data_IF_060989490747
#
_entry.id   IF_060989490747
#
_cell.length_a   1.000
_cell.length_b   1.000
_cell.length_c   1.000
_cell.angle_alpha   90.00
_cell.angle_beta   90.00
_cell.angle_gamma   90.00
#
_symmetry.space_group_name_H-M   'P 1'
#
loop_
_entity.id
_entity.type
_entity.pdbx_description
1 polymer ?
#
# COMPACT_ATOMS: atom_id res chain seq x y z
N UNK A 1 26.45 -5.77 0.21
CA UNK A 1 25.70 -4.62 1.02
C UNK A 1 24.87 -3.91 0.00
N UNK A 2 23.61 -3.75 -0.37
CA UNK A 2 22.90 -2.91 -1.31
C UNK A 2 23.42 -2.16 -1.12
N UNK A 3 23.64 -1.28 -2.07
CA UNK A 3 23.68 0.25 -2.72
C UNK A 3 22.80 0.91 -3.19
N UNK A 4 22.04 1.71 -2.80
CA UNK A 4 21.30 2.41 -3.21
C UNK A 4 21.13 3.53 -3.80
N UNK A 5 22.49 3.63 -5.25
CA UNK A 5 22.79 4.31 -6.09
C UNK A 5 22.91 3.77 -7.27
N UNK A 6 23.46 1.99 -7.19
CA UNK A 6 23.25 1.32 -8.21
C UNK A 6 21.81 0.85 -8.32
N UNK A 7 20.63 0.83 -7.53
CA UNK A 7 19.37 0.32 -7.18
C UNK A 7 18.40 1.58 -8.41
N UNK A 8 19.06 3.01 -8.05
CA UNK A 8 18.42 4.25 -8.36
C UNK A 8 19.10 4.26 -9.91
N UNK A 9 20.07 3.74 -10.24
CA UNK A 9 20.53 3.85 -11.72
C UNK A 9 19.47 2.48 -12.35
N UNK A 10 19.59 1.33 -11.88
CA UNK A 10 19.06 0.48 -12.51
C UNK A 10 17.28 0.57 -12.94
N UNK A 11 16.58 1.56 -11.84
CA UNK A 11 15.42 1.68 -11.72
C UNK A 11 15.32 2.86 -13.10
N UNK A 12 16.31 3.89 -13.20
CA UNK A 12 16.63 4.80 -14.12
C UNK A 12 16.39 4.43 -15.75
N UNK A 13 17.09 3.51 -15.69
CA UNK A 13 17.51 2.66 -16.91
C UNK A 13 16.35 1.92 -17.36
N UNK A 14 15.00 1.57 -16.66
CA UNK A 14 13.95 1.08 -16.97
C UNK A 14 13.72 -0.62 -16.36
N UNK A 15 14.93 -0.71 -15.17
CA UNK A 15 14.59 -1.98 -14.66
C UNK A 15 13.54 -2.14 -13.67
N UNK A 16 12.72 -3.04 -13.79
CA UNK A 16 11.65 -3.67 -13.34
C UNK A 16 11.84 -3.96 -12.27
N UNK A 17 10.77 -3.29 -11.17
CA UNK A 17 10.32 -3.23 -10.04
C UNK A 17 9.99 -4.63 -9.15
N UNK A 18 9.22 -4.77 -9.59
CA UNK A 18 7.75 -6.03 -9.59
C UNK A 18 8.93 -7.76 -9.80
N UNK A 19 9.64 -7.25 -10.12
CA UNK A 19 9.92 -8.72 -11.09
C UNK A 19 10.27 -9.66 -9.84
N UNK A 20 9.74 -11.01 -9.74
CA UNK A 20 9.67 -11.86 -8.68
C UNK A 20 10.45 -12.74 -9.29
N UNK A 21 11.32 -13.49 -8.22
CA UNK A 21 12.13 -15.05 -8.15
C UNK A 21 11.12 -16.08 -8.24
N UNK A 22 11.31 -17.43 -8.48
CA UNK A 22 10.47 -18.36 -8.19
C UNK A 22 10.20 -18.61 -6.76
N UNK A 23 10.13 -17.88 -5.48
CA UNK A 23 9.88 -18.06 -4.24
C UNK A 23 9.14 -17.30 -4.30
N UNK A 24 8.75 -15.88 -5.10
CA UNK A 24 7.32 -14.71 -5.01
C UNK A 24 8.61 -13.41 -4.73
N UNK A 25 9.73 -13.82 -4.81
CA UNK A 25 10.52 -12.06 -3.32
C UNK A 25 10.90 -11.33 -4.74
N UNK A 26 9.56 -10.38 -5.05
CA UNK A 26 10.09 -9.05 -5.30
C UNK A 26 11.32 -8.18 -5.37
N UNK A 27 12.01 -6.99 -5.55
CA UNK A 27 13.15 -6.68 -5.15
C UNK A 27 12.58 -5.55 -4.07
N UNK A 28 11.22 -5.31 -3.67
CA UNK A 28 11.37 -5.00 -2.25
C UNK A 28 10.94 -5.35 -0.87
N UNK A 29 10.48 -7.07 -1.33
CA UNK A 29 10.52 -8.19 -0.30
C UNK A 29 12.07 -8.31 0.24
N UNK A 30 12.39 -8.23 -1.16
CA UNK A 30 14.25 -8.90 -0.65
C UNK A 30 14.98 -7.91 0.25
N UNK A 31 14.60 -6.25 0.02
CA UNK A 31 15.07 -5.13 0.31
C UNK A 31 14.80 -5.02 1.92
N UNK A 32 13.45 -5.43 2.21
CA UNK A 32 12.68 -5.39 3.63
C UNK A 32 12.91 -6.67 4.34
N UNK A 33 13.31 -7.65 4.02
CA UNK A 33 14.00 -9.01 4.67
C UNK A 33 15.44 -8.84 4.92
N UNK A 34 16.23 -7.86 4.33
CA UNK A 34 17.25 -7.34 4.32
C UNK A 34 17.88 -6.75 5.35
N UNK A 35 16.95 -5.57 5.74
CA UNK A 35 16.69 -3.75 6.48
C UNK A 35 17.16 -2.88 6.15
N UNK A 36 16.86 -3.08 4.67
CA UNK A 36 17.52 -1.94 3.64
C UNK A 36 16.42 -1.11 3.67
N UNK A 37 16.76 0.23 3.92
CA UNK A 37 14.93 0.71 4.35
C UNK A 37 14.85 1.64 3.55
N UNK A 38 16.45 2.29 2.94
CA UNK A 38 16.81 2.99 1.83
C UNK A 38 15.90 2.59 0.04
N UNK A 39 17.26 1.64 0.33
CA UNK A 39 16.35 0.69 -0.98
C UNK A 39 15.02 0.05 -1.18
N UNK A 40 14.38 -0.02 0.01
CA UNK A 40 12.43 -0.21 0.19
C UNK A 40 11.74 1.30 -0.11
N UNK A 41 12.63 2.12 0.13
CA UNK A 41 11.53 3.35 0.23
C UNK A 41 12.06 3.90 -1.50
N UNK A 42 13.49 3.72 -2.07
CA UNK A 42 13.59 3.93 -3.30
C UNK A 42 12.65 3.15 -4.68
N UNK A 43 12.54 2.02 -3.90
CA UNK A 43 12.00 0.76 -4.88
C UNK A 43 9.64 1.19 -4.61
N UNK A 44 9.70 1.51 -3.83
CA UNK A 44 8.34 2.44 -3.49
C UNK A 44 7.97 3.22 -4.14
N UNK A 45 9.00 4.04 -4.38
CA UNK A 45 8.69 5.51 -4.61
C UNK A 45 8.90 5.38 -6.27
N UNK A 46 9.60 4.46 -7.04
CA UNK A 46 9.50 3.81 -8.09
C UNK A 46 8.08 3.30 -8.65
N UNK A 47 7.04 2.89 -7.86
CA UNK A 47 6.10 1.84 -8.16
C UNK A 47 5.96 0.98 -7.82
N UNK A 48 6.76 0.25 -6.62
CA UNK A 48 7.15 -0.90 -6.87
C UNK A 48 5.87 -1.26 -5.23
N UNK A 49 5.43 -2.50 -5.53
CA UNK A 49 4.29 -3.28 -4.79
C UNK A 49 4.85 -4.02 -3.39
N UNK A 50 4.84 -3.15 -2.27
CA UNK A 50 5.28 -4.78 -1.23
C UNK A 50 4.33 -5.74 -1.04
N UNK A 51 3.06 -5.23 -1.02
CA UNK A 51 1.60 -5.82 -0.15
C UNK A 51 1.49 -6.93 -1.57
N UNK A 52 1.46 -6.68 -2.90
CA UNK A 52 1.28 -7.32 -3.89
C UNK A 52 2.41 -8.99 -3.69
N UNK A 53 3.72 -8.28 -3.32
CA UNK A 53 4.50 -9.32 -3.28
C UNK A 53 4.44 -10.40 -2.26
N UNK A 54 4.27 -9.82 -0.98
CA UNK A 54 4.06 -10.51 0.11
C UNK A 54 2.55 -11.73 -0.14
N UNK A 55 1.07 -10.96 -0.47
CA UNK A 55 0.24 -11.74 -1.14
C UNK A 55 0.69 -13.26 -1.83
N UNK A 56 1.74 -13.05 -2.87
CA UNK A 56 2.04 -14.13 -3.51
C UNK A 56 3.11 -14.90 -3.40
N UNK A 57 3.86 -14.62 -2.07
CA UNK A 57 4.70 -15.04 -1.62
C UNK A 57 4.06 -15.74 -0.45
N UNK A 58 2.92 -15.67 0.12
CA UNK A 58 1.87 -16.54 0.81
C UNK A 58 0.93 -17.15 0.32
N UNK A 59 0.48 -16.72 -1.12
CA UNK A 59 0.01 -17.68 -1.88
C UNK A 59 -1.72 -17.54 -1.62
N UNK A 60 -1.47 -16.14 -1.29
CA UNK A 60 -3.23 -15.68 -1.08
C UNK A 60 -4.21 -15.57 -2.06
N UNK A 61 -4.89 -16.10 -2.24
CA UNK A 61 -6.27 -16.11 -3.29
C UNK A 61 -7.31 -15.15 -3.13
N UNK A 62 -7.37 -14.45 -3.95
CA UNK A 62 -8.94 -13.52 -3.71
C UNK A 62 -10.33 -14.44 -3.93
N UNK A 63 -11.14 -13.56 -2.80
CA UNK A 63 -11.07 -12.90 -2.10
C UNK A 63 -10.43 -12.90 -0.93
N UNK A 64 -9.52 -11.75 -0.63
CA UNK A 64 -8.76 -11.77 0.68
C UNK A 64 -9.07 -10.53 1.50
N UNK A 65 -9.70 -11.02 2.61
CA UNK A 65 -10.09 -9.76 3.81
C UNK A 65 -9.15 -9.50 4.03
N UNK A 66 -9.14 -8.15 4.26
CA UNK A 66 -8.31 -6.67 4.78
C UNK A 66 -8.98 -6.22 5.79
N UNK A 67 -7.89 -5.83 7.07
CA UNK A 67 -8.06 -4.78 7.55
C UNK A 67 -6.83 -3.64 8.27
N UNK A 68 -7.28 -2.54 7.76
CA UNK A 68 -6.02 -1.51 6.97
C UNK A 68 -6.43 -0.67 8.21
N UNK A 69 -5.08 0.83 8.21
CA UNK A 69 -5.38 1.84 9.00
C UNK A 69 -5.27 2.56 8.10
N UNK A 70 -5.48 3.87 8.68
CA UNK A 70 -5.75 5.32 7.71
C UNK A 70 -3.78 5.39 8.06
N UNK A 71 -3.29 6.54 7.01
CA UNK A 71 -2.17 6.89 6.86
C UNK A 71 -2.34 8.29 7.65
N UNK A 72 -0.76 8.75 8.25
CA UNK A 72 -0.90 9.95 9.26
C UNK A 72 -1.52 11.39 8.35
N UNK A 73 -1.72 11.46 7.45
CA UNK A 73 -1.60 12.54 6.37
C UNK A 73 -3.84 12.30 6.43
N UNK A 74 -4.00 10.85 6.70
CA UNK A 74 -5.64 10.81 7.34
C UNK A 74 -6.16 10.56 5.84
N UNK A 75 -5.74 9.93 4.69
CA UNK A 75 -5.92 9.80 3.48
C UNK A 75 -6.58 8.11 3.31
N UNK A 76 -6.74 7.43 4.67
CA UNK A 76 -7.21 6.18 5.07
C UNK A 76 -6.22 4.85 4.17
N UNK A 77 -5.10 5.23 3.40
CA UNK A 77 -4.47 4.83 3.26
C UNK A 77 -5.02 4.46 1.15
N UNK A 78 -5.32 5.47 0.95
CA UNK A 78 -6.40 5.44 -0.60
C UNK A 78 -5.87 5.39 -1.01
N UNK A 79 -4.55 5.24 -1.80
CA UNK A 79 -3.22 4.38 -2.81
C UNK A 79 -3.86 3.06 -2.85
N UNK A 80 -4.21 2.14 -1.67
CA UNK A 80 -3.56 1.21 -1.68
C UNK A 80 -5.03 0.10 -1.76
N UNK A 81 -6.44 0.98 -1.57
CA UNK A 81 -7.66 0.98 -1.77
C UNK A 81 -8.20 0.94 -3.51
N UNK A 82 -6.65 1.59 -3.91
CA UNK A 82 -7.18 1.77 -5.21
C UNK A 82 -6.44 0.67 -6.35
N UNK A 83 -5.22 0.07 -5.69
CA UNK A 83 -4.47 -0.84 -6.57
C UNK A 83 -4.49 -1.96 -5.98
N UNK A 84 -5.96 -2.28 -5.10
CA UNK A 84 -6.18 -3.95 -4.54
C UNK A 84 -7.37 -3.98 -5.07
N UNK A 85 -8.36 -4.07 -6.09
CA UNK A 85 -9.40 -4.13 -6.83
C UNK A 85 -9.99 -5.41 -5.88
N UNK A 86 -9.30 -6.19 -5.67
CA UNK A 86 -9.79 -7.76 -5.47
C UNK A 86 -9.46 -8.26 -4.12
N UNK A 87 -9.91 -7.12 -3.26
CA UNK A 87 -9.92 -7.65 -1.44
C UNK A 87 -10.85 -6.44 -1.03
N UNK A 88 -11.66 -7.13 0.00
CA UNK A 88 -12.71 -7.21 0.80
C UNK A 88 -12.14 -6.22 1.80
N UNK A 89 -12.41 -4.90 2.14
CA UNK A 89 -11.47 -4.49 3.41
C UNK A 89 -12.89 -4.70 4.05
N UNK A 90 -12.81 -5.09 5.27
CA UNK A 90 -13.85 -5.55 6.67
C UNK A 90 -13.63 -4.50 7.65
N UNK A 91 -12.16 -3.90 7.80
CA UNK A 91 -12.54 -2.93 8.73
C UNK A 91 -11.19 -1.79 8.51
N UNK A 92 -11.48 -0.64 8.93
CA UNK A 92 -10.53 0.59 8.63
C UNK A 92 -9.86 1.22 10.05
N UNK A 93 -9.28 1.34 10.64
CA UNK A 93 -8.53 2.37 11.74
C UNK A 93 -8.08 3.61 11.18
N UNK A 94 -8.81 4.81 11.77
CA UNK A 94 -8.48 6.00 11.30
C UNK A 94 -8.44 6.74 13.06
N UNK A 95 -7.18 8.05 13.06
CA UNK A 95 -6.71 7.96 14.07
C UNK A 95 -8.21 8.82 15.15
N UNK A 96 -9.24 9.05 14.01
CA UNK A 96 -10.66 9.35 15.27
C UNK A 96 -11.78 8.19 15.29
N UNK A 97 -11.62 6.95 14.94
CA UNK A 97 -12.25 6.09 14.62
C UNK A 97 -12.08 4.42 14.15
N UNK A 98 -13.12 3.69 14.38
CA UNK A 98 -12.63 2.42 13.84
C UNK A 98 -14.32 2.45 12.74
N UNK A 99 -14.09 1.56 11.81
CA UNK A 99 -15.29 1.16 10.52
C UNK A 99 -14.65 -0.33 10.99
N UNK A 100 -15.78 -1.29 11.10
CA UNK A 100 -15.82 -2.90 10.58
C UNK A 100 -17.20 -3.15 10.26
N UNK A 101 -17.23 -4.15 8.93
CA UNK A 101 -18.21 -4.75 8.60
C UNK A 101 -17.67 -5.72 8.59
N UNK A 102 -18.09 -7.49 8.84
CA UNK A 102 -17.83 -8.74 8.94
C UNK A 102 -18.14 -8.98 7.46
N UNK A 103 -19.46 -8.54 6.78
CA UNK A 103 -19.83 -8.79 5.36
C UNK A 103 -18.68 -7.96 4.29
N UNK A 104 -17.89 -7.08 4.79
CA UNK A 104 -16.96 -6.53 3.69
C UNK A 104 -17.52 -4.72 3.58
N UNK A 105 -16.89 -3.75 3.66
CA UNK A 105 -17.59 -2.43 3.60
C UNK A 105 -17.78 -2.17 1.88
N UNK A 106 -18.84 -1.65 1.48
CA UNK A 106 -18.96 -1.42 0.34
C UNK A 106 -17.81 -0.81 -0.59
N UNK A 107 -17.36 -1.22 -1.53
CA UNK A 107 -15.91 -0.80 -2.15
C UNK A 107 -16.27 0.25 -2.80
N UNK A 108 -17.54 0.67 -4.11
CA UNK A 108 -17.78 2.03 -4.44
C UNK A 108 -17.89 2.97 -3.65
N UNK A 109 -18.18 3.04 -2.58
CA UNK A 109 -18.31 3.94 -1.28
C UNK A 109 -17.40 4.37 -0.94
N UNK A 110 -16.35 3.46 -0.55
CA UNK A 110 -14.99 3.60 -0.22
C UNK A 110 -14.11 4.36 -0.97
N UNK A 111 -14.05 3.69 -2.52
CA UNK A 111 -13.68 4.80 -3.78
C UNK A 111 -14.02 5.87 -3.59
N UNK A 112 -15.28 5.99 -3.86
CA UNK A 112 -15.66 7.70 -3.41
C UNK A 112 -15.09 8.59 -2.47
N UNK A 113 -15.29 7.57 -1.48
CA UNK A 113 -14.36 8.82 -0.52
C UNK A 113 -13.19 9.29 -0.41
N UNK A 114 -12.25 7.77 -1.20
CA UNK A 114 -10.75 8.15 -1.10
C UNK A 114 -10.83 8.89 -2.29
N UNK A 115 -11.23 9.22 -3.20
CA UNK A 115 -11.57 9.99 -4.88
C UNK A 115 -11.64 11.67 -4.32
N UNK A 116 -13.05 11.59 -3.02
CA UNK A 116 -12.82 12.76 -2.55
C UNK A 116 -11.82 13.76 -1.76
N UNK A 117 -11.33 12.82 -0.96
CA UNK A 117 -10.19 12.91 -0.04
C UNK A 117 -9.22 14.09 -0.13
N UNK A 118 -8.75 13.44 -2.07
CA UNK A 118 -7.63 14.03 -3.04
C UNK A 118 -8.03 15.71 -3.52
N UNK A 119 -9.53 15.84 -3.15
CA UNK A 119 -10.53 17.42 -3.93
C UNK A 119 -10.17 18.21 -2.80
N UNK A 120 -9.33 18.03 -1.51
CA UNK A 120 -9.19 19.19 -0.73
C UNK A 120 -10.20 19.37 0.02
N UNK A 121 -11.35 18.94 -0.08
CA UNK A 121 -12.63 19.25 0.49
C UNK A 121 -12.80 19.44 2.43
N UNK A 122 -12.23 17.76 2.53
CA UNK A 122 -12.17 17.69 4.51
C UNK A 122 -11.35 19.22 4.57
N UNK A 123 -11.92 19.96 4.85
CA UNK A 123 -11.65 21.17 5.74
C UNK A 123 -11.01 19.98 7.00
N UNK A 124 -9.89 20.08 7.78
CA UNK A 124 -9.17 19.62 8.76
C UNK A 124 -10.12 20.31 10.42
N UNK A 125 -11.15 19.92 10.81
CA UNK A 125 -11.92 20.68 11.84
C UNK A 125 -10.72 20.94 12.50
N UNK A 126 -11.77 22.80 12.51
CA UNK A 126 -10.87 23.63 12.75
C UNK A 126 -10.10 24.03 14.00
N UNK A 127 -10.23 22.88 14.98
CA UNK A 127 -10.02 22.83 16.64
C UNK A 127 -9.81 21.45 17.06
N UNK A 128 -8.36 21.19 16.32
CA UNK A 128 -7.32 20.13 16.91
C UNK A 128 -7.33 20.89 18.29
N UNK A 129 -7.44 21.28 19.62
CA UNK A 129 -6.23 21.39 20.94
C UNK A 129 -5.48 20.13 21.01
#
# INVERSE_FOLDING_TARGET
>A
MADPANVSTLIDHGASVDLSDKYWSTPSIVAAESKYADVVELLLRAGASLFEGIQRKLQLQAPITKVQTGGPDGDLGSNEIKMSPQEETIAVVDGSGVLYDPKGMNRENLVKLVVTYRQGTFKRCPNRK
#
